data_IF_596321126260
#
_entry.id   IF_596321126260
#
_cell.length_a   1.000
_cell.length_b   1.000
_cell.length_c   1.000
_cell.angle_alpha   90.00
_cell.angle_beta   90.00
_cell.angle_gamma   90.00
#
_symmetry.space_group_name_H-M   'P 1'
#
loop_
_entity.id
_entity.type
_entity.pdbx_description
1 polymer ?
#
# COMPACT_ATOMS: atom_id res chain seq x y z
N UNK A 1 -61.88 4.00 -39.73
CA UNK A 1 -60.80 4.50 -39.66
C UNK A 1 -59.83 3.85 -38.85
N UNK A 2 -58.81 3.30 -39.86
CA UNK A 2 -57.74 1.95 -39.23
C UNK A 2 -56.74 2.39 -38.73
N UNK A 3 -56.77 1.91 -37.37
CA UNK A 3 -55.63 1.30 -36.60
C UNK A 3 -54.39 1.00 -37.40
N UNK A 4 -53.15 2.38 -37.41
CA UNK A 4 -52.36 1.95 -37.61
C UNK A 4 -51.31 1.78 -36.45
N UNK A 5 -51.48 0.64 -35.64
CA UNK A 5 -50.76 0.11 -34.44
C UNK A 5 -49.05 0.28 -35.12
N UNK A 6 -48.22 0.98 -34.64
CA UNK A 6 -46.87 0.54 -35.23
C UNK A 6 -46.39 -0.47 -34.15
N UNK A 7 -46.41 -1.42 -34.97
CA UNK A 7 -45.05 -2.56 -33.71
C UNK A 7 -44.09 -2.43 -33.52
N UNK A 8 -43.37 -1.78 -32.63
CA UNK A 8 -42.10 -1.93 -32.05
C UNK A 8 -41.66 -3.03 -32.22
N UNK A 9 -40.85 -3.36 -33.53
CA UNK A 9 -40.00 -4.24 -33.65
C UNK A 9 -38.89 -4.56 -32.61
N UNK A 10 -38.92 -5.40 -31.28
CA UNK A 10 -38.02 -5.71 -30.43
C UNK A 10 -37.26 -6.37 -30.61
N UNK A 11 -35.79 -6.24 -31.40
CA UNK A 11 -34.57 -6.84 -31.72
C UNK A 11 -34.55 -7.44 -30.41
N UNK A 12 -34.82 -8.43 -29.60
CA UNK A 12 -33.95 -9.26 -29.05
C UNK A 12 -32.64 -9.33 -29.28
N UNK A 13 -31.63 -9.12 -29.19
CA UNK A 13 -30.04 -9.63 -29.22
C UNK A 13 -29.60 -10.25 -27.95
N UNK A 14 -29.81 -11.72 -28.08
CA UNK A 14 -28.67 -13.06 -27.62
C UNK A 14 -27.63 -12.61 -27.35
N UNK A 15 -27.01 -12.53 -26.02
CA UNK A 15 -25.60 -12.36 -26.33
C UNK A 15 -24.83 -14.31 -27.12
N UNK A 16 -23.61 -13.83 -27.68
CA UNK A 16 -23.23 -14.90 -28.28
C UNK A 16 -22.36 -15.50 -27.23
N UNK A 17 -21.71 -16.91 -27.13
CA UNK A 17 -20.91 -17.35 -26.58
C UNK A 17 -19.22 -16.87 -26.52
N UNK A 18 -19.21 -16.83 -27.88
CA UNK A 18 -18.45 -16.50 -28.84
C UNK A 18 -17.62 -15.29 -28.50
N UNK A 19 -18.67 -14.08 -28.43
CA UNK A 19 -18.54 -13.18 -28.11
C UNK A 19 -18.13 -12.74 -26.55
N UNK A 20 -18.43 -13.68 -25.36
CA UNK A 20 -17.77 -13.47 -24.70
C UNK A 20 -16.65 -14.00 -24.11
N UNK A 21 -16.05 -15.02 -24.72
CA UNK A 21 -14.61 -15.93 -25.00
C UNK A 21 -13.63 -14.92 -25.14
N UNK A 22 -14.00 -14.49 -26.67
CA UNK A 22 -13.19 -13.39 -27.20
C UNK A 22 -12.76 -12.02 -25.99
N UNK A 23 -13.61 -11.70 -25.40
CA UNK A 23 -13.44 -10.67 -24.29
C UNK A 23 -13.05 -11.18 -23.32
N UNK A 24 -12.76 -12.57 -22.93
CA UNK A 24 -12.07 -13.00 -21.65
C UNK A 24 -10.44 -13.68 -21.84
N UNK A 25 -10.42 -13.75 -23.43
CA UNK A 25 -9.06 -14.35 -24.00
C UNK A 25 -7.85 -12.41 -23.89
N UNK A 26 -8.51 -11.98 -24.29
CA UNK A 26 -8.43 -10.21 -24.63
C UNK A 26 -7.74 -9.87 -22.99
N UNK A 27 -8.24 -9.89 -22.09
CA UNK A 27 -8.61 -9.61 -21.06
C UNK A 27 -7.28 -10.64 -20.18
N UNK A 28 -6.88 -11.69 -20.53
CA UNK A 28 -6.08 -12.45 -19.89
C UNK A 28 -4.68 -12.31 -20.29
N UNK A 29 -4.90 -12.02 -21.50
CA UNK A 29 -3.37 -11.41 -22.60
C UNK A 29 -2.93 -10.09 -21.52
N UNK A 30 -3.97 -8.98 -21.09
CA UNK A 30 -3.51 -7.97 -20.41
C UNK A 30 -3.20 -8.19 -18.85
N UNK A 31 -3.69 -8.87 -18.62
CA UNK A 31 -3.72 -9.70 -16.62
C UNK A 31 -1.67 -10.15 -16.77
N UNK A 32 -1.74 -10.59 -17.83
CA UNK A 32 -0.44 -11.82 -18.01
C UNK A 32 1.10 -10.62 -18.46
N UNK A 33 0.27 -9.12 -18.92
CA UNK A 33 1.76 -8.60 -19.07
C UNK A 33 1.89 -7.33 -17.70
N UNK A 34 0.46 -7.04 -17.28
CA UNK A 34 0.42 -6.22 -15.93
C UNK A 34 0.64 -6.56 -14.95
N UNK A 35 0.26 -7.63 -13.99
CA UNK A 35 0.63 -8.48 -12.82
C UNK A 35 1.47 -8.25 -12.72
N UNK A 36 3.17 -9.02 -13.16
CA UNK A 36 4.27 -8.70 -12.94
C UNK A 36 4.80 -7.64 -13.00
N UNK A 37 4.13 -6.43 -13.57
CA UNK A 37 4.65 -5.17 -13.58
C UNK A 37 4.01 -4.00 -11.97
N UNK A 38 3.19 -4.46 -11.92
CA UNK A 38 2.15 -4.82 -10.62
C UNK A 38 2.44 -5.17 -8.82
N UNK A 39 3.02 -5.89 -9.39
CA UNK A 39 3.40 -7.06 -8.33
C UNK A 39 5.00 -6.18 -7.54
N UNK A 40 5.85 -5.39 -8.81
CA UNK A 40 6.80 -5.15 -8.70
C UNK A 40 6.80 -3.39 -7.94
N UNK A 41 5.97 -3.25 -8.54
CA UNK A 41 5.34 -1.82 -8.39
C UNK A 41 4.64 -1.55 -6.85
N UNK A 42 4.51 -2.47 -6.36
CA UNK A 42 3.85 -2.81 -5.00
C UNK A 42 4.79 -3.23 -4.33
N UNK A 43 6.25 -4.16 -4.74
CA UNK A 43 7.27 -4.45 -3.58
C UNK A 43 8.16 -2.59 -3.69
N UNK A 44 8.29 -2.05 -4.77
CA UNK A 44 8.65 -0.71 -4.67
C UNK A 44 8.39 0.11 -3.51
N UNK A 45 6.74 0.52 -3.80
CA UNK A 45 6.17 1.39 -2.95
C UNK A 45 6.62 0.83 -1.33
N UNK A 46 6.36 -0.36 -1.09
CA UNK A 46 6.68 -0.95 0.09
C UNK A 46 7.95 -0.11 0.88
N UNK A 47 9.05 -0.57 -0.14
CA UNK A 47 10.78 -0.18 -0.39
C UNK A 47 10.36 1.58 -0.02
N UNK A 48 10.12 2.19 -0.81
CA UNK A 48 9.81 3.77 -0.33
C UNK A 48 9.04 4.09 0.70
N UNK A 49 8.32 3.44 1.08
CA UNK A 49 7.73 3.54 2.62
C UNK A 49 8.28 3.18 3.56
N UNK A 50 9.50 2.04 3.42
CA UNK A 50 10.36 1.83 4.63
C UNK A 50 11.71 3.28 4.37
N UNK A 51 11.84 3.84 3.83
CA UNK A 51 12.77 4.68 3.47
C UNK A 51 12.08 6.16 4.25
N UNK A 52 11.15 6.61 3.68
CA UNK A 52 10.02 7.44 4.68
C UNK A 52 10.28 7.02 5.86
N UNK A 53 9.60 5.87 6.50
CA UNK A 53 9.82 5.48 7.74
C UNK A 53 11.28 6.15 8.81
N UNK A 54 11.94 5.36 8.08
CA UNK A 54 13.69 5.22 8.45
C UNK A 54 14.39 6.96 8.31
N UNK A 55 13.97 7.66 7.55
CA UNK A 55 14.28 9.11 7.44
C UNK A 55 13.37 9.73 9.19
N UNK A 56 11.74 9.45 9.25
CA UNK A 56 11.64 9.93 10.27
C UNK A 56 11.97 10.00 11.75
N UNK A 57 12.53 8.61 11.61
CA UNK A 57 13.15 7.99 12.74
C UNK A 57 14.44 8.85 12.76
N UNK A 58 15.56 8.77 12.00
CA UNK A 58 16.67 9.53 11.83
C UNK A 58 16.45 10.81 12.12
N UNK A 59 15.40 11.66 11.96
CA UNK A 59 15.26 12.78 12.61
C UNK A 59 15.02 12.88 13.92
N UNK A 60 14.32 12.42 14.53
CA UNK A 60 14.00 12.17 15.65
C UNK A 60 15.06 11.89 16.58
N UNK A 61 15.88 10.91 16.06
CA UNK A 61 17.02 10.33 17.19
C UNK A 61 18.38 11.61 17.08
N UNK A 62 18.05 12.16 16.07
CA UNK A 62 19.27 13.31 15.48
C UNK A 62 18.31 14.03 16.68
N UNK A 63 17.20 14.81 16.38
CA UNK A 63 16.54 15.96 17.41
C UNK A 63 16.89 15.52 19.16
N UNK A 64 16.79 13.87 19.26
CA UNK A 64 16.82 13.16 20.94
C UNK A 64 18.21 13.87 21.23
N UNK A 65 19.35 13.86 20.14
CA UNK A 65 20.83 13.87 20.15
C UNK A 65 21.15 15.16 20.37
N UNK A 66 20.42 16.22 19.81
CA UNK A 66 20.39 17.55 20.14
C UNK A 66 19.88 17.98 21.52
N UNK A 67 18.92 17.58 21.77
CA UNK A 67 18.90 18.16 23.31
C UNK A 67 19.83 16.70 24.45
N UNK A 68 19.70 16.07 24.42
CA UNK A 68 20.66 14.61 25.34
C UNK A 68 22.54 14.62 25.36
N UNK A 69 22.95 15.47 23.92
CA UNK A 69 23.79 15.19 23.76
C UNK A 69 24.27 13.30 23.11
N UNK A 70 23.58 12.81 23.46
CA UNK A 70 23.94 11.28 23.09
C UNK A 70 22.55 10.56 22.25
N UNK A 71 23.12 9.95 21.31
CA UNK A 71 21.81 8.70 20.77
C UNK A 71 20.84 7.74 22.00
N UNK A 72 19.92 7.73 21.82
CA UNK A 72 19.02 6.75 22.62
C UNK A 72 20.01 5.28 22.19
N UNK A 73 20.37 4.64 23.24
CA UNK A 73 20.79 3.26 23.48
C UNK A 73 20.15 2.38 23.96
N UNK A 74 19.93 1.13 23.08
CA UNK A 74 19.21 0.36 23.51
C UNK A 74 19.79 -0.50 25.06
N UNK A 75 18.70 -0.57 25.52
CA UNK A 75 19.08 -1.49 27.21
C UNK A 75 19.35 -2.75 26.66
N UNK A 76 20.53 -3.75 26.98
CA UNK A 76 20.75 -5.07 26.56
C UNK A 76 19.92 -5.86 26.77
N UNK A 77 19.00 -5.81 28.14
CA UNK A 77 18.06 -6.46 28.91
C UNK A 77 16.57 -6.58 27.84
N UNK A 78 16.46 -6.30 27.06
CA UNK A 78 15.23 -6.18 26.37
C UNK A 78 15.34 -7.72 24.89
N UNK A 79 15.10 -8.45 25.01
CA UNK A 79 15.02 -9.84 24.41
C UNK A 79 14.10 -9.00 22.97
N UNK A 80 13.06 -8.16 22.94
CA UNK A 80 12.13 -7.38 22.21
C UNK A 80 12.52 -5.56 22.32
N UNK A 81 14.28 -5.82 21.68
CA UNK A 81 14.58 -4.50 22.07
C UNK A 81 14.42 -3.19 21.00
N UNK A 82 13.40 -3.15 20.17
CA UNK A 82 13.01 -2.01 19.70
C UNK A 82 11.70 -1.36 20.93
N UNK A 83 11.23 -2.36 21.58
CA UNK A 83 10.34 -1.14 22.78
C UNK A 83 11.28 -0.13 23.54
N UNK A 84 11.94 -0.38 24.56
CA UNK A 84 12.41 0.56 25.52
C UNK A 84 13.59 1.59 24.84
N UNK A 85 14.19 1.22 23.37
CA UNK A 85 14.91 2.26 23.04
C UNK A 85 13.61 3.43 22.52
N UNK A 86 12.43 2.78 21.90
CA UNK A 86 11.78 3.61 21.24
C UNK A 86 10.92 4.77 22.41
N UNK A 87 11.02 4.45 23.79
CA UNK A 87 10.07 4.85 24.66
C UNK A 87 10.80 5.87 25.50
N UNK A 88 12.08 6.14 24.72
CA UNK A 88 12.85 7.75 25.18
C UNK A 88 12.48 8.73 24.22
N UNK A 89 12.23 8.24 22.81
CA UNK A 89 11.51 9.35 21.73
C UNK A 89 10.53 9.24 22.02
N UNK A 90 9.51 8.89 23.52
CA UNK A 90 8.11 9.28 23.05
C UNK A 90 7.90 10.07 24.10
N UNK A 91 9.02 9.89 25.73
CA UNK A 91 8.86 10.37 27.11
C UNK A 91 10.07 11.22 27.71
N UNK A 92 9.81 12.27 28.16
CA UNK A 92 9.15 13.36 28.85
C UNK A 92 8.81 14.21 27.19
N UNK A 93 9.50 14.38 26.63
CA UNK A 93 9.78 15.00 25.01
C UNK A 93 9.37 14.07 23.82
N UNK A 94 8.28 14.41 23.41
CA UNK A 94 7.95 13.66 21.83
C UNK A 94 9.08 13.89 20.21
N UNK A 95 9.92 13.25 20.38
CA UNK A 95 10.66 13.80 18.98
C UNK A 95 9.95 12.27 17.71
N UNK A 96 8.84 11.79 17.83
CA UNK A 96 8.17 10.92 17.34
C UNK A 96 6.91 10.71 17.82
N UNK A 97 6.02 10.93 16.28
CA UNK A 97 4.31 10.94 16.45
C UNK A 97 3.69 9.74 16.67
N UNK A 98 4.60 8.56 16.09
CA UNK A 98 4.21 7.16 16.06
C UNK A 98 5.17 6.30 15.43
N UNK A 99 5.30 5.09 15.85
CA UNK A 99 6.74 4.35 15.54
C UNK A 99 5.90 3.92 14.04
N UNK A 100 6.72 3.68 13.08
CA UNK A 100 6.14 2.97 11.59
C UNK A 100 6.17 1.39 12.09
N UNK A 101 4.65 1.15 11.99
CA UNK A 101 5.08 -0.43 12.04
C UNK A 101 5.41 -0.88 10.32
N UNK A 102 6.13 -2.50 10.36
CA UNK A 102 6.82 -2.98 9.25
C UNK A 102 5.76 -3.70 8.07
N UNK A 103 5.99 -2.82 7.16
CA UNK A 103 5.51 -3.77 6.29
C UNK A 103 5.42 -4.80 5.55
N UNK A 104 6.78 -5.52 6.12
CA UNK A 104 6.54 -6.88 5.68
C UNK A 104 6.86 -7.72 6.93
N UNK A 105 6.33 -7.68 8.08
CA UNK A 105 6.20 -8.47 9.17
C UNK A 105 4.34 -9.27 8.85
#
# INVERSE_FOLDING_TARGET
MNSLTCDRLRLSRGFTLIELLIVIAIILILIAIALPNFLEAQVRAKVTRVWADLRTISIAMESYRLDFGNYPTDSEDDLRGLRTGLLQLTTPLQYIAVVPFDVFS
#
